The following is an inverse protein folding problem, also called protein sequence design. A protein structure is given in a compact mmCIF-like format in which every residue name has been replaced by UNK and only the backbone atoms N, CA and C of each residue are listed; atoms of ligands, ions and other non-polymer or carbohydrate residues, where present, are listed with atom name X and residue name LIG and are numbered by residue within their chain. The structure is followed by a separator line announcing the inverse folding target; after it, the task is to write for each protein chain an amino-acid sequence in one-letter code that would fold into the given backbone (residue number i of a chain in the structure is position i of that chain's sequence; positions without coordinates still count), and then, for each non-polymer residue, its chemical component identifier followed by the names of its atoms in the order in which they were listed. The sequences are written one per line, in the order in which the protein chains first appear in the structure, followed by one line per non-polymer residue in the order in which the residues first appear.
data_IF_529522097681
#
_entry.id   IF_529522097681
#
_cell.length_a   1.000
_cell.length_b   1.000
_cell.length_c   1.000
_cell.angle_alpha   90.00
_cell.angle_beta   90.00
_cell.angle_gamma   90.00
#
_symmetry.space_group_name_H-M   'P 1'
#
loop_
_entity.id
_entity.type
_entity.pdbx_description
1 polymer ?
#
# COMPACT_ATOMS: atom_id res chain seq x y z
N UNK A 1 -5.60 -36.75 -43.40
CA UNK A 1 -6.11 -35.95 -42.35
C UNK A 1 -5.22 -35.21 -41.86
N UNK A 2 -5.58 -34.39 -41.28
CA UNK A 2 -5.19 -32.65 -41.04
C UNK A 2 -5.41 -33.31 -39.39
N UNK A 3 -4.35 -32.65 -38.47
CA UNK A 3 -4.02 -32.63 -36.87
C UNK A 3 -2.64 -33.51 -36.60
N UNK A 4 -1.37 -32.66 -36.35
CA UNK A 4 -1.43 -31.92 -34.97
C UNK A 4 -0.40 -30.92 -35.05
N UNK A 5 0.13 -29.96 -34.29
CA UNK A 5 0.09 -29.36 -32.99
C UNK A 5 0.41 -28.45 -33.03
N UNK A 6 -0.35 -27.35 -32.70
CA UNK A 6 -0.28 -26.16 -32.15
C UNK A 6 0.37 -25.75 -31.37
N UNK A 7 2.05 -25.50 -31.47
CA UNK A 7 2.95 -25.31 -30.38
C UNK A 7 2.22 -23.92 -29.40
N UNK A 8 1.99 -24.08 -28.98
CA UNK A 8 1.58 -23.05 -27.53
C UNK A 8 2.61 -22.13 -27.05
N UNK A 9 2.19 -20.73 -27.54
CA UNK A 9 2.81 -19.58 -27.46
C UNK A 9 1.90 -18.87 -26.79
N UNK A 10 1.52 -19.38 -25.02
CA UNK A 10 0.93 -18.59 -24.48
C UNK A 10 1.97 -18.98 -22.89
N UNK A 11 3.12 -18.01 -23.27
CA UNK A 11 3.80 -17.55 -22.12
C UNK A 11 4.20 -16.31 -21.96
N UNK A 12 3.54 -15.18 -22.57
CA UNK A 12 4.20 -13.89 -22.30
C UNK A 12 3.07 -12.81 -22.10
N UNK A 13 2.14 -13.08 -21.17
CA UNK A 13 1.15 -12.58 -20.58
C UNK A 13 1.78 -12.28 -19.08
N UNK A 14 2.86 -11.82 -18.64
CA UNK A 14 3.17 -10.90 -17.85
C UNK A 14 3.05 -9.00 -18.05
N UNK A 15 1.49 -9.40 -18.15
CA UNK A 15 0.58 -8.15 -18.01
C UNK A 15 1.33 -7.00 -17.72
N UNK A 16 1.75 -5.96 -18.14
CA UNK A 16 2.74 -4.94 -17.52
C UNK A 16 1.91 -4.53 -15.85
N UNK A 17 1.96 -4.91 -15.16
CA UNK A 17 1.98 -4.25 -14.09
C UNK A 17 2.03 -2.94 -14.32
N UNK A 18 0.80 -1.93 -14.08
CA UNK A 18 0.79 -1.19 -14.23
C UNK A 18 1.96 -0.04 -12.84
N UNK A 19 2.29 0.54 -13.07
CA UNK A 19 3.32 1.17 -11.82
C UNK A 19 2.66 1.72 -10.90
N UNK A 20 1.16 2.03 -10.78
CA UNK A 20 0.36 1.77 -9.66
C UNK A 20 0.35 1.06 -8.39
N UNK A 21 0.20 -0.39 -9.77
CA UNK A 21 0.03 -1.94 -8.92
C UNK A 21 1.38 -2.34 -8.50
N UNK A 22 2.35 -2.26 -9.07
CA UNK A 22 3.84 -1.97 -8.41
C UNK A 22 3.80 -1.47 -7.26
N UNK A 23 3.42 0.07 -7.22
CA UNK A 23 3.46 0.70 -5.76
C UNK A 23 2.70 0.23 -5.01
N UNK A 24 1.33 -0.25 -5.51
CA UNK A 24 0.73 -0.99 -4.10
C UNK A 24 1.07 -2.16 -3.83
N UNK A 25 1.63 -3.10 -4.95
CA UNK A 25 2.30 -4.13 -4.24
C UNK A 25 3.59 -3.90 -3.41
N UNK A 26 4.68 -3.03 -3.14
CA UNK A 26 5.76 -3.05 -2.84
C UNK A 26 5.32 -2.44 -1.71
N UNK A 27 4.23 -1.47 -1.09
CA UNK A 27 3.19 -0.89 0.33
C UNK A 27 3.02 -2.50 0.55
N UNK A 28 2.26 -2.93 0.44
CA UNK A 28 1.65 -3.79 0.86
C UNK A 28 2.61 -5.37 1.24
N UNK A 29 3.90 -5.38 1.17
CA UNK A 29 4.96 -6.61 1.06
C UNK A 29 5.47 -5.74 2.68
N UNK A 30 5.61 -4.03 2.51
CA UNK A 30 5.91 -3.73 3.74
C UNK A 30 5.17 -3.75 5.01
N UNK A 31 3.71 -3.65 4.72
CA UNK A 31 2.91 -3.65 5.92
C UNK A 31 2.48 -5.23 6.25
N UNK A 32 2.64 -5.77 5.36
CA UNK A 32 2.13 -7.33 5.87
C UNK A 32 3.59 -7.94 6.73
N UNK A 33 4.40 -7.21 6.43
CA UNK A 33 5.77 -7.47 7.21
C UNK A 33 5.96 -6.56 8.37
N UNK A 34 5.31 -5.72 9.06
CA UNK A 34 5.44 -4.84 9.94
C UNK A 34 4.62 -5.43 11.07
N UNK A 35 5.27 -4.68 12.40
CA UNK A 35 5.46 -5.23 13.22
C UNK A 35 3.80 -4.62 14.17
N UNK A 36 3.92 -3.26 13.75
CA UNK A 36 2.74 -2.40 14.55
C UNK A 36 1.14 -2.82 13.54
N UNK A 37 1.00 -3.33 12.38
CA UNK A 37 0.29 -3.65 11.46
C UNK A 37 -0.39 -4.89 12.08
N UNK A 38 0.77 -5.97 12.94
CA UNK A 38 0.92 -7.60 13.23
C UNK A 38 0.04 -7.04 14.59
N UNK A 39 0.73 -6.36 15.04
CA UNK A 39 0.40 -5.96 16.82
C UNK A 39 -0.75 -5.48 17.35
N UNK A 40 -1.43 -4.63 16.32
CA UNK A 40 -2.95 -4.22 16.16
C UNK A 40 -3.81 -5.54 15.59
N UNK A 41 -3.38 -6.38 15.17
CA UNK A 41 -4.40 -7.17 14.13
C UNK A 41 -4.74 -6.83 13.07
N UNK A 42 -4.44 -4.88 12.44
CA UNK A 42 -5.11 -4.82 11.16
C UNK A 42 -5.11 -5.36 10.09
N UNK A 43 -6.07 -5.79 9.08
CA UNK A 43 -6.20 -5.99 7.89
C UNK A 43 -4.84 -5.25 6.86
N UNK A 44 -3.98 -5.96 6.32
CA UNK A 44 -2.81 -5.38 5.77
C UNK A 44 -3.60 -4.96 4.42
N UNK A 45 -4.32 -4.93 3.84
CA UNK A 45 -5.15 -4.85 2.36
C UNK A 45 -5.58 -3.51 2.91
N UNK A 46 -6.11 -3.40 3.69
CA UNK A 46 -6.97 -1.89 4.11
C UNK A 46 -6.13 -0.71 4.43
N UNK A 47 -4.76 -1.05 5.23
CA UNK A 47 -4.20 -0.08 5.71
C UNK A 47 -3.29 0.32 4.32
N UNK A 48 -2.60 -1.27 3.56
CA UNK A 48 -2.03 -0.60 2.04
C UNK A 48 -3.00 0.55 1.50
N UNK A 49 -4.26 0.10 1.34
CA UNK A 49 -5.65 0.83 0.15
C UNK A 49 -5.29 2.29 0.93
N UNK A 50 -4.80 2.25 2.55
CA UNK A 50 -5.34 3.40 2.76
C UNK A 50 -3.92 4.71 2.27
N UNK A 51 -2.51 3.73 2.74
CA UNK A 51 -1.55 4.59 2.56
C UNK A 51 -1.33 5.04 0.58
N UNK A 52 -1.73 3.92 -0.20
CA UNK A 52 -1.52 4.24 -1.42
C UNK A 52 -2.59 5.40 -1.97
N UNK A 53 -4.15 5.68 -1.09
CA UNK A 53 -4.63 6.80 -1.66
C UNK A 53 -3.64 7.97 -1.17
N UNK A 54 -3.56 8.40 -0.13
CA UNK A 54 -3.38 9.01 0.40
C UNK A 54 -2.35 9.79 0.16
N UNK A 55 -1.11 8.97 0.18
CA UNK A 55 0.05 9.01 -0.46
C UNK A 55 0.19 9.36 -1.57
N UNK A 56 -0.93 9.25 -2.84
CA UNK A 56 -1.01 9.15 -4.22
C UNK A 56 -1.53 10.31 -4.83
N UNK A 57 -2.69 11.41 -3.56
CA UNK A 57 -3.33 12.48 -3.81
C UNK A 57 -2.53 13.59 -3.76
N UNK A 58 -0.78 13.27 -2.97
CA UNK A 58 0.01 14.44 -3.02
C UNK A 58 1.08 14.11 -3.75
N UNK A 59 1.03 12.91 -5.09
CA UNK A 59 1.91 13.40 -5.76
C UNK A 59 1.52 13.55 -7.24
N UNK A 60 2.45 14.28 -7.75
CA UNK A 60 2.42 15.00 -9.29
C UNK A 60 1.59 14.58 -10.21
N UNK A 61 0.73 15.13 -11.24
CA UNK A 61 -0.06 14.31 -12.06
C UNK A 61 -1.60 14.27 -11.33
N UNK A 62 -2.63 14.22 -12.04
CA UNK A 62 -3.99 13.42 -11.65
C UNK A 62 -4.70 12.33 -12.09
N UNK A 63 -4.04 11.78 -13.18
CA UNK A 63 -4.90 10.28 -13.54
C UNK A 63 -3.34 9.55 -13.39
N UNK A 64 -4.13 8.26 -13.47
CA UNK A 64 -3.16 7.20 -13.12
C UNK A 64 -2.06 6.55 -14.62
N UNK A 65 -2.84 7.11 -16.18
CA UNK A 65 -2.20 6.81 -17.16
C UNK A 65 -0.99 8.51 -17.34
N UNK A 66 -1.27 9.42 -16.36
CA UNK A 66 -0.22 10.18 -17.30
C UNK A 66 1.26 10.12 -16.82
N UNK A 67 2.25 10.48 -17.69
CA UNK A 67 3.87 10.17 -17.75
C UNK A 67 4.11 10.38 -16.38
N UNK A 68 3.73 11.88 -15.89
CA UNK A 68 4.76 12.19 -14.73
C UNK A 68 3.69 11.74 -13.43
N UNK A 69 2.43 11.16 -13.38
CA UNK A 69 1.80 10.06 -12.36
C UNK A 69 2.82 8.76 -12.56
N UNK A 70 3.14 8.30 -13.75
CA UNK A 70 3.43 6.60 -13.67
C UNK A 70 5.28 7.18 -13.28
N UNK A 71 5.53 8.29 -13.14
CA UNK A 71 7.43 8.47 -12.46
C UNK A 71 6.79 8.60 -11.56
N UNK A 72 6.39 9.32 -10.61
CA UNK A 72 5.98 9.58 -9.30
C UNK A 72 5.75 7.87 -8.41
N UNK A 73 4.99 7.29 -8.90
CA UNK A 73 4.70 5.64 -8.75
C UNK A 73 6.25 4.96 -8.79
N UNK A 74 6.67 5.04 -9.66
CA UNK A 74 8.15 4.55 -9.87
C UNK A 74 9.26 4.72 -9.03
N UNK A 75 9.08 6.23 -8.36
CA UNK A 75 9.82 6.81 -7.67
C UNK A 75 9.95 6.17 -6.53
N UNK A 76 8.33 6.22 -5.55
CA UNK A 76 7.86 5.94 -4.68
C UNK A 76 7.82 4.67 -4.24
N UNK A 77 7.76 3.60 -4.96
CA UNK A 77 8.27 2.08 -5.53
C UNK A 77 9.87 1.66 -5.00
N UNK A 78 10.77 2.57 -5.55
CA UNK A 78 12.20 2.80 -5.27
C UNK A 78 12.64 3.39 -4.07
N UNK A 79 11.58 4.33 -3.68
CA UNK A 79 12.16 4.87 -2.19
C UNK A 79 11.92 3.88 -0.97
N UNK A 80 11.15 3.29 -0.85
CA UNK A 80 10.32 1.76 -0.12
C UNK A 80 11.18 0.94 -0.11
N UNK A 81 11.83 1.14 -1.63
CA UNK A 81 12.46 -0.54 -1.22
C UNK A 81 13.91 -0.29 -1.21
N UNK A 82 14.14 0.75 -0.53
CA UNK A 82 15.77 1.22 -0.61
C UNK A 82 16.29 0.53 0.68
N UNK A 83 15.79 0.25 1.31
CA UNK A 83 16.01 -0.31 2.65
C UNK A 83 16.73 -1.97 2.56
N UNK A 84 15.61 -2.75 1.37
CA UNK A 84 16.28 -4.13 0.74
C UNK A 84 17.11 -3.83 -0.03
N UNK A 85 17.49 -2.65 -0.82
CA UNK A 85 18.77 -2.82 -2.24
C UNK A 85 20.12 -3.10 -1.79
N UNK A 86 20.16 -4.27 -2.23
CA UNK A 86 21.80 -4.42 -2.51
C UNK A 86 22.55 -3.15 -2.51
N UNK A 87 22.68 -1.98 -3.06
CA UNK A 87 23.28 -0.88 -3.46
C UNK A 87 22.40 0.03 -2.98
N UNK A 88 22.53 0.75 -1.55
CA UNK A 88 21.67 1.48 -1.29
C UNK A 88 22.04 3.17 -1.50
N UNK A 89 23.80 3.27 -1.40
CA UNK A 89 24.10 4.48 -2.09
C UNK A 89 23.36 4.70 -3.39
N UNK A 90 23.88 3.93 -4.36
CA UNK A 90 23.35 3.68 -5.73
C UNK A 90 21.66 4.45 -5.93
N UNK A 91 21.01 3.60 -5.48
CA UNK A 91 19.86 4.01 -5.22
C UNK A 91 19.33 5.44 -4.60
N UNK A 92 20.19 5.86 -3.52
CA UNK A 92 19.75 6.48 -3.37
C UNK A 92 20.13 8.02 -3.78
N UNK A 93 21.10 7.88 -4.62
CA UNK A 93 21.55 9.02 -5.97
C UNK A 93 20.58 8.98 -7.02
N UNK A 94 20.02 7.74 -7.37
CA UNK A 94 19.00 8.07 -8.36
C UNK A 94 18.03 8.45 -7.99
N UNK A 95 17.11 8.12 -6.63
CA UNK A 95 16.08 8.80 -6.10
C UNK A 95 16.65 10.39 -6.28
N UNK A 96 17.12 10.74 -5.33
CA UNK A 96 17.66 12.26 -5.35
C UNK A 96 17.25 13.49 -7.04
N UNK A 97 18.17 12.26 -8.17
CA UNK A 97 17.71 13.01 -9.89
C UNK A 97 16.37 12.82 -10.06
N UNK A 98 15.67 11.40 -9.38
CA UNK A 98 14.39 10.93 -10.01
C UNK A 98 13.22 12.24 -9.26
N UNK A 99 13.18 12.64 -8.31
CA UNK A 99 12.39 13.66 -7.28
C UNK A 99 13.23 15.19 -7.60
N UNK A 100 14.12 15.25 -8.06
CA UNK A 100 14.42 16.65 -8.99
C UNK A 100 16.20 17.13 -7.82
N UNK A 101 15.77 16.40 -6.27
CA UNK A 101 16.86 16.74 -5.75
C UNK A 101 16.45 16.00 -4.19
N UNK A 102 17.88 16.29 -3.47
CA UNK A 102 17.67 15.91 -2.32
C UNK A 102 16.55 16.60 -1.32
N UNK A 103 15.76 17.53 -1.50
CA UNK A 103 14.64 18.17 -0.68
C UNK A 103 13.39 17.37 -1.63
N UNK A 104 13.54 17.31 -2.86
CA UNK A 104 12.17 16.92 -3.28
C UNK A 104 12.00 15.71 -3.22
N UNK A 105 13.27 14.78 -2.92
CA UNK A 105 13.39 13.27 -2.10
C UNK A 105 12.74 13.18 -0.78
N UNK A 106 13.18 14.07 0.12
CA UNK A 106 12.56 14.25 1.25
C UNK A 106 11.49 14.20 1.27
N UNK A 107 10.44 15.11 0.45
CA UNK A 107 9.35 15.60 0.63
C UNK A 107 8.50 14.26 0.37
N UNK A 108 8.67 13.45 -0.88
CA UNK A 108 8.21 12.19 -1.48
C UNK A 108 8.70 11.42 0.24
N UNK A 109 9.22 11.45 0.36
CA UNK A 109 9.64 10.46 2.00
C UNK A 109 8.67 10.85 2.90
N UNK A 110 8.40 12.18 3.15
CA UNK A 110 7.52 12.94 4.34
C UNK A 110 6.32 12.59 3.70
N UNK A 111 5.75 12.84 2.64
CA UNK A 111 4.61 12.34 2.24
C UNK A 111 3.99 10.93 2.82
N UNK A 112 5.27 10.06 2.38
CA UNK A 112 4.64 9.03 2.23
C UNK A 112 4.71 8.69 4.29
N UNK A 113 5.56 8.72 5.09
CA UNK A 113 5.81 8.55 6.14
C UNK A 113 4.52 9.42 6.85
N UNK A 114 3.67 10.53 6.71
CA UNK A 114 2.81 10.91 7.05
C UNK A 114 1.47 10.17 6.54
N UNK A 115 1.28 9.66 5.39
CA UNK A 115 -0.33 8.87 4.98
C UNK A 115 0.06 7.81 5.76
N UNK A 116 1.50 7.59 5.74
CA UNK A 116 1.66 5.75 6.60
C UNK A 116 1.13 5.91 8.52
N UNK A 117 1.47 7.11 8.84
CA UNK A 117 1.35 7.11 10.14
C UNK A 117 -0.32 7.58 10.35
N UNK A 118 -1.20 8.73 10.03
CA UNK A 118 -2.36 8.82 9.39
C UNK A 118 -3.13 7.63 9.17
N UNK A 119 -2.78 7.05 8.22
CA UNK A 119 -3.22 5.42 8.15
C UNK A 119 -3.56 4.43 9.24
N UNK A 120 -2.51 4.07 9.78
CA UNK A 120 -2.20 3.45 10.97
C UNK A 120 -3.46 3.84 12.47
N UNK A 121 -3.31 5.52 12.48
CA UNK A 121 -4.20 5.75 13.37
C UNK A 121 -6.02 5.73 13.01
N UNK A 122 -5.91 6.19 11.82
CA UNK A 122 -7.18 5.74 11.25
C UNK A 122 -8.19 4.53 11.39
N UNK A 123 -7.23 4.06 10.78
CA UNK A 123 -7.57 2.17 10.75
C UNK A 123 -7.53 1.58 12.86
N UNK A 124 -6.53 1.99 12.79
CA UNK A 124 -6.88 1.30 14.61
C UNK A 124 -7.57 2.11 14.93
N UNK A 125 -7.92 3.38 14.71
CA UNK A 125 -9.18 3.97 15.74
C UNK A 125 -10.72 3.68 15.24
N UNK A 126 -11.04 3.26 14.05
CA UNK A 126 -11.73 2.28 13.43
C UNK A 126 -12.34 1.06 13.90
N UNK A 127 -11.00 0.11 14.13
CA UNK A 127 -11.31 -1.08 14.44
C UNK A 127 -11.64 -1.51 16.04
N UNK A 128 -11.19 0.07 16.52
CA UNK A 128 -11.64 -0.07 18.16
C UNK A 128 -13.02 0.37 18.15
N UNK A 129 -13.52 1.33 17.38
CA UNK A 129 -15.38 1.90 17.21
C UNK A 129 -15.89 0.32 16.96
N UNK A 130 -15.35 -0.23 16.31
CA UNK A 130 -16.27 -1.66 15.33
C UNK A 130 -16.41 -2.48 16.34
N UNK A 131 -15.54 -2.90 17.03
CA UNK A 131 -15.24 -3.82 18.53
C UNK A 131 -16.30 -3.32 19.57
N UNK A 132 -15.85 -1.94 19.81
CA UNK A 132 -17.08 -1.64 20.96
C UNK A 132 -18.88 -1.67 20.63
N UNK A 133 -18.76 -1.37 19.54
CA UNK A 133 -20.21 -1.74 18.92
C UNK A 133 -20.63 -3.18 19.11
N UNK A 134 -19.92 -3.83 18.54
CA UNK A 134 -19.54 -5.51 18.58
C UNK A 134 -19.98 -5.82 20.01
N UNK A 135 -19.69 -5.52 21.26
CA UNK A 135 -19.57 -6.18 22.83
C UNK A 135 -20.80 -5.51 23.27
N UNK A 136 -21.38 -4.29 22.77
CA UNK A 136 -22.70 -3.68 23.18
C UNK A 136 -23.59 -4.24 22.76
N UNK A 137 -23.69 -5.19 21.31
CA UNK A 137 -24.98 -5.84 20.49
C UNK A 137 -25.21 -7.29 21.43
N UNK A 138 -23.71 -8.19 22.35
CA UNK A 138 -24.09 -8.92 22.89
C UNK A 138 -24.65 -9.05 24.74
N UNK A 139 -24.49 -7.68 24.94
CA UNK A 139 -25.13 -7.96 26.52
C UNK A 139 -26.62 -7.58 26.20
N UNK A 140 -27.08 -7.16 25.23
CA UNK A 140 -28.99 -7.08 25.08
C UNK A 140 -30.02 -8.38 25.35
N UNK A 141 -29.09 -9.62 25.30
CA UNK A 141 -30.14 -11.30 25.27
C UNK A 141 -30.12 -11.42 26.31
N UNK A 142 -29.39 -10.89 27.36
CA UNK A 142 -29.31 -12.24 28.77
C UNK A 142 -30.35 -11.12 29.88
N UNK A 143 -31.04 -10.49 29.68
CA UNK A 143 -31.96 -9.76 30.78
C UNK A 143 -32.90 -10.25 31.26
N UNK A 144 -34.22 -11.01 29.55
CA UNK A 144 -35.33 -11.12 29.69
C UNK A 144 -35.49 -12.44 29.82
N UNK A 145 -35.00 -13.38 31.07
CA UNK A 145 -35.79 -14.56 31.25
C UNK A 145 -35.18 -14.93 33.07
N UNK A 146 -35.71 -13.63 33.69
CA UNK A 146 -35.70 -14.02 35.52
C UNK A 146 -36.78 -12.84 35.44
N UNK A 147 -38.17 -12.89 35.00
CA UNK A 147 -39.37 -12.82 35.49
C UNK A 147 -40.56 -14.25 35.60
N UNK A 148 -40.11 -14.97 36.15
CA UNK A 148 -41.15 -15.79 36.36
C UNK A 148 -41.60 -15.61 37.98
#
# INVERSE_FOLDING_TARGET
MKKKLLISLSFLTLVACSEQDAYHATVLDLVTTDADIKSYHLDPATVTECIVELSSKKMPGFAPFEPIRKKAYKGYTKMIALKTSEKPAEVLAELREHFGSAEGLADAHMNYSESYLECISTVTNRALDDAEDDNDSEDSTDTEQQAQ
#
